data_IF_928187216414
#
_entry.id   IF_928187216414
#
_cell.length_a   1.000
_cell.length_b   1.000
_cell.length_c   1.000
_cell.angle_alpha   90.00
_cell.angle_beta   90.00
_cell.angle_gamma   90.00
#
_symmetry.space_group_name_H-M   'P 1'
#
loop_
_entity.id
_entity.type
_entity.pdbx_description
1 polymer ?
#
# COMPACT_ATOMS: atom_id res chain seq x y z
N UNK A 1 -3.64 -19.09 -5.26
CA UNK A 1 -4.24 -18.09 -4.80
C UNK A 1 -4.29 -16.86 -6.14
N UNK A 2 -5.30 -16.50 -6.04
CA UNK A 2 -5.58 -15.48 -7.25
C UNK A 2 -4.45 -14.28 -7.24
N UNK A 3 -3.07 -14.02 -8.27
CA UNK A 3 -2.28 -12.77 -8.53
C UNK A 3 -2.79 -10.95 -8.00
N UNK A 4 -4.08 -11.53 -8.43
CA UNK A 4 -4.61 -10.29 -7.98
C UNK A 4 -4.74 -9.83 -6.49
N UNK A 5 -5.20 -10.80 -6.01
CA UNK A 5 -5.43 -10.57 -4.22
C UNK A 5 -3.88 -10.50 -3.74
N UNK A 6 -3.27 -11.14 -4.00
CA UNK A 6 -1.74 -11.18 -3.58
C UNK A 6 -1.17 -9.82 -3.48
N UNK A 7 -1.44 -8.99 -4.79
CA UNK A 7 -1.32 -7.50 -5.26
C UNK A 7 -1.51 -6.70 -4.22
N UNK A 8 -2.51 -6.76 -3.94
CA UNK A 8 -3.64 -5.90 -3.35
C UNK A 8 -3.29 -6.23 -1.89
N UNK A 9 -2.92 -7.61 -1.12
CA UNK A 9 -2.75 -7.58 0.09
C UNK A 9 -1.13 -6.92 0.20
N UNK A 10 -0.16 -7.24 -0.62
CA UNK A 10 0.64 -6.29 -0.59
C UNK A 10 0.83 -5.15 -0.79
N UNK A 11 -0.12 -3.95 -1.00
CA UNK A 11 -0.20 -2.98 -1.19
C UNK A 11 -0.57 -2.51 -0.03
N UNK A 12 -1.67 -3.40 0.63
CA UNK A 12 -2.22 -2.83 2.35
C UNK A 12 -1.42 -2.92 2.73
N UNK A 13 -0.74 -4.13 2.82
CA UNK A 13 0.72 -4.17 4.26
C UNK A 13 1.62 -2.80 3.94
N UNK A 14 2.04 -2.80 2.64
CA UNK A 14 2.85 -1.80 2.40
C UNK A 14 2.61 -0.04 2.87
N UNK A 15 1.03 -0.19 2.86
CA UNK A 15 0.57 1.09 3.23
C UNK A 15 0.48 1.37 4.61
N UNK A 16 0.17 0.27 5.16
CA UNK A 16 0.12 0.09 6.68
C UNK A 16 1.16 0.05 7.21
N UNK A 17 2.07 -0.11 6.60
CA UNK A 17 3.17 -0.06 7.04
C UNK A 17 3.99 1.38 7.27
N UNK A 18 3.67 2.33 5.80
CA UNK A 18 4.16 3.43 5.86
C UNK A 18 3.26 4.30 7.02
N UNK A 19 2.31 3.60 7.13
CA UNK A 19 1.93 4.91 8.63
C UNK A 19 2.21 4.55 9.71
N UNK A 20 2.59 3.30 10.15
CA UNK A 20 3.52 2.70 11.37
C UNK A 20 4.85 3.11 11.45
N UNK A 21 5.68 3.11 10.27
CA UNK A 21 6.93 2.85 10.28
C UNK A 21 7.41 4.48 9.44
N UNK A 22 6.84 5.78 9.74
CA UNK A 22 6.46 6.33 8.26
C UNK A 22 8.49 6.90 8.06
N UNK A 23 9.11 6.82 9.28
CA UNK A 23 10.09 7.34 9.53
C UNK A 23 11.10 6.40 8.47
N UNK A 24 11.01 5.02 9.01
CA UNK A 24 12.08 4.18 8.12
C UNK A 24 11.98 4.12 6.49
N UNK A 25 10.74 4.46 6.39
CA UNK A 25 10.22 4.45 4.54
C UNK A 25 10.71 5.84 4.29
N UNK A 26 10.73 6.59 4.98
CA UNK A 26 11.46 8.03 4.68
C UNK A 26 13.09 7.92 4.77
N UNK A 27 13.50 7.10 5.66
CA UNK A 27 14.77 6.90 5.31
C UNK A 27 15.41 6.44 4.21
N UNK A 28 14.50 5.24 3.76
CA UNK A 28 15.18 4.60 2.59
C UNK A 28 15.12 5.55 1.44
N UNK A 29 14.75 6.63 1.10
CA UNK A 29 14.82 7.61 0.17
C UNK A 29 14.05 7.30 -0.89
N UNK A 30 12.89 6.41 -0.80
CA UNK A 30 11.74 5.80 -2.30
C UNK A 30 11.58 7.08 -2.89
N UNK A 31 11.64 7.01 -4.42
CA UNK A 31 11.95 8.27 -5.19
C UNK A 31 10.80 9.05 -4.66
N UNK A 32 11.42 10.22 -4.90
CA UNK A 32 10.80 11.41 -4.51
C UNK A 32 9.71 11.94 -3.08
N UNK A 33 9.60 11.10 -2.14
CA UNK A 33 9.64 11.05 -0.91
C UNK A 33 9.92 12.16 -0.37
N UNK A 34 9.75 13.71 -0.15
CA UNK A 34 10.37 14.70 0.45
C UNK A 34 10.43 15.24 1.48
N UNK A 35 9.16 14.41 2.46
CA UNK A 35 8.75 14.50 3.69
C UNK A 35 8.13 13.20 4.40
N UNK A 36 8.11 13.08 5.65
CA UNK A 36 7.24 11.94 6.59
C UNK A 36 5.77 12.11 6.30
N UNK A 37 5.08 13.79 5.73
CA UNK A 37 4.09 14.16 5.17
C UNK A 37 3.70 13.43 4.33
N UNK A 38 4.83 12.86 3.74
CA UNK A 38 4.53 12.58 2.05
C UNK A 38 4.37 11.45 1.68
N UNK A 39 4.75 10.51 2.92
CA UNK A 39 4.64 8.95 3.23
C UNK A 39 3.23 9.05 3.90
N UNK A 40 3.06 9.45 4.99
CA UNK A 40 1.69 9.51 5.41
C UNK A 40 0.40 9.52 4.74
N UNK A 41 0.71 10.47 3.47
CA UNK A 41 -0.49 10.55 2.43
C UNK A 41 -0.36 9.86 1.38
N UNK A 42 1.09 9.01 1.12
CA UNK A 42 0.63 8.59 0.10
C UNK A 42 0.31 6.52 0.59
N UNK A 43 0.16 6.39 1.72
CA UNK A 43 0.13 5.49 3.05
C UNK A 43 -1.56 4.98 2.38
N UNK A 44 -2.49 6.25 2.49
CA UNK A 44 -4.11 5.93 2.59
C UNK A 44 -4.30 5.67 0.89
N UNK A 45 -4.29 6.51 0.13
CA UNK A 45 -4.44 5.67 -1.36
C UNK A 45 -3.69 4.17 -1.85
N UNK A 46 -2.18 3.94 -1.17
CA UNK A 46 -2.05 2.67 -1.13
C UNK A 46 -3.37 1.75 -0.80
N UNK A 47 -3.55 1.83 0.33
CA UNK A 47 -4.52 0.37 1.19
C UNK A 47 -5.45 0.99 0.81
N UNK A 48 -6.49 1.96 0.11
CA UNK A 48 -7.54 2.08 -0.48
C UNK A 48 -7.24 1.06 -1.96
N UNK A 49 -6.44 1.45 -2.78
CA UNK A 49 -5.87 0.50 -4.18
C UNK A 49 -5.82 -0.97 -3.88
N UNK A 50 -5.27 -1.03 -2.76
CA UNK A 50 -5.00 -2.36 -2.18
C UNK A 50 -6.37 -3.53 -2.10
N UNK A 51 -7.15 -2.53 -1.14
CA UNK A 51 -8.61 -3.30 -0.42
C UNK A 51 -9.19 -3.43 -2.22
N UNK A 52 -9.35 -2.40 -2.86
CA UNK A 52 -10.23 -2.33 -4.02
C UNK A 52 -9.63 -3.59 -5.55
N UNK A 53 -8.40 -3.97 -5.08
CA UNK A 53 -7.87 -5.15 -5.67
C UNK A 53 -8.57 -6.62 -4.91
N UNK A 54 -8.02 -6.66 -4.08
CA UNK A 54 -8.30 -7.65 -3.07
C UNK A 54 -9.88 -7.83 -3.45
N UNK A 55 -10.88 -6.97 -3.43
CA UNK A 55 -12.34 -7.25 -3.36
C UNK A 55 -12.25 -7.63 -5.11
N UNK A 56 -12.00 -6.73 -6.32
CA UNK A 56 -11.72 -7.08 -7.58
C UNK A 56 -11.32 -8.57 -8.24
N UNK A 57 -10.08 -9.18 -7.37
CA UNK A 57 -10.32 -10.77 -6.96
C UNK A 57 -10.76 -11.50 -6.99
N UNK A 58 -11.56 -11.06 -5.46
CA UNK A 58 -12.70 -12.04 -5.00
C UNK A 58 -13.91 -12.01 -6.22
N UNK A 59 -14.33 -10.91 -6.67
CA UNK A 59 -15.49 -10.90 -7.53
C UNK A 59 -14.93 -11.87 -8.60
N UNK A 60 -13.53 -11.66 -8.93
CA UNK A 60 -13.48 -12.63 -10.72
C UNK A 60 -13.17 -14.30 -10.15
N UNK A 61 -13.38 -14.10 -8.79
CA UNK A 61 -12.93 -16.17 -8.92
C UNK A 61 -14.49 -16.21 -8.93
N UNK A 62 -15.35 -15.70 -8.50
CA UNK A 62 -17.04 -15.73 -8.96
C UNK A 62 -17.38 -16.01 -10.55
#
# INVERSE_FOLDING_TARGET
MNPVILIGMAGVICGVLQLLFPDYIYKLGLLGIRSREAVKKGAIPTIVAGVCFILFGLFKEK
#
